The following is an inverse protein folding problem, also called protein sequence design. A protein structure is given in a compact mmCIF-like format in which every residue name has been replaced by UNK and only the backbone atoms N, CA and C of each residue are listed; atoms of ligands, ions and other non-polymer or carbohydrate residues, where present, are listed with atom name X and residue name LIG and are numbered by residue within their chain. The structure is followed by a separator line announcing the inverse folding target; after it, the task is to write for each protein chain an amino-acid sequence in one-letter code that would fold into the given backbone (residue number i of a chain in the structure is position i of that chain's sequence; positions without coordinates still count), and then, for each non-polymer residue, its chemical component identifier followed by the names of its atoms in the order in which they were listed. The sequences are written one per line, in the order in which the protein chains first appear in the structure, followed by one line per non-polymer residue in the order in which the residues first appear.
data_IF_281793089012
#
_entry.id   IF_281793089012
#
_cell.length_a   1.000
_cell.length_b   1.000
_cell.length_c   1.000
_cell.angle_alpha   90.00
_cell.angle_beta   90.00
_cell.angle_gamma   90.00
#
_symmetry.space_group_name_H-M   'P 1'
#
loop_
_entity.id
_entity.type
_entity.pdbx_description
1 polymer ?
#
# COMPACT_ATOMS: atom_id res chain seq x y z
N UNK A 1 13.45 3.06 -7.52
CA UNK A 1 13.66 3.02 -6.25
C UNK A 1 13.32 1.80 -5.54
N UNK A 2 12.92 1.92 -4.07
CA UNK A 2 12.83 0.66 -3.31
C UNK A 2 12.00 1.36 -2.15
N UNK A 3 11.20 0.52 -1.19
CA UNK A 3 10.63 0.87 0.03
C UNK A 3 9.72 1.81 -0.28
N UNK A 4 9.93 2.76 1.16
CA UNK A 4 9.02 3.93 0.98
C UNK A 4 9.14 5.09 0.22
N UNK A 5 10.47 5.30 -0.85
CA UNK A 5 10.46 6.35 -1.60
C UNK A 5 9.86 5.67 -2.80
N UNK A 6 9.54 4.13 -3.34
CA UNK A 6 8.65 4.10 -4.48
C UNK A 6 7.09 4.67 -4.43
N UNK A 7 6.63 3.63 -3.12
CA UNK A 7 5.82 4.86 -3.15
C UNK A 7 5.06 6.20 -2.62
N UNK A 8 6.09 7.17 -2.62
CA UNK A 8 6.02 8.48 -1.95
C UNK A 8 5.57 9.03 -3.56
N UNK A 9 7.13 8.28 -4.57
CA UNK A 9 6.54 8.49 -6.01
C UNK A 9 5.67 8.45 -6.74
N UNK A 10 4.95 7.09 -6.82
CA UNK A 10 3.75 6.76 -7.42
C UNK A 10 2.85 7.77 -6.38
N UNK A 11 2.65 7.71 -5.44
CA UNK A 11 1.53 8.82 -5.28
C UNK A 11 1.58 9.93 -5.66
N UNK A 12 2.84 10.97 -5.40
CA UNK A 12 2.94 12.25 -5.88
C UNK A 12 2.38 12.01 -7.68
N UNK A 13 2.97 10.96 -8.55
CA UNK A 13 2.62 10.79 -9.66
C UNK A 13 0.91 10.68 -9.79
N UNK A 14 0.03 10.28 -8.79
CA UNK A 14 -1.02 9.97 -8.85
C UNK A 14 -1.76 11.21 -8.53
N UNK A 15 -0.83 12.18 -7.87
CA UNK A 15 -1.29 13.28 -7.68
C UNK A 15 -1.30 13.99 -8.71
N UNK A 16 -0.25 14.42 -9.42
CA UNK A 16 0.27 15.29 -10.56
C UNK A 16 -0.21 14.92 -12.09
N UNK A 17 -0.50 13.68 -12.32
CA UNK A 17 -0.61 12.91 -13.60
C UNK A 17 -1.90 12.50 -13.76
N UNK A 18 -2.77 13.13 -14.06
CA UNK A 18 -4.36 13.03 -14.50
C UNK A 18 -4.72 11.13 -14.90
N UNK A 19 -3.82 11.51 -16.12
CA UNK A 19 -3.61 10.38 -16.75
C UNK A 19 -3.03 9.03 -16.37
N UNK A 20 -1.87 8.95 -15.58
CA UNK A 20 -1.57 8.04 -14.79
C UNK A 20 -1.76 7.52 -13.86
N UNK A 21 -2.34 8.37 -12.89
CA UNK A 21 -3.64 8.14 -11.92
C UNK A 21 -3.51 6.81 -11.80
N UNK A 22 -4.76 6.53 -12.21
CA UNK A 22 -5.16 4.95 -11.93
C UNK A 22 -4.22 4.04 -11.78
N UNK A 23 -2.70 3.48 -13.01
CA UNK A 23 -2.02 3.17 -13.12
C UNK A 23 -1.02 3.13 -11.99
N UNK A 24 -0.53 4.21 -11.69
CA UNK A 24 0.42 4.67 -10.65
C UNK A 24 -0.94 3.91 -9.28
N UNK A 25 -1.76 4.41 -8.81
CA UNK A 25 -2.69 3.74 -7.60
C UNK A 25 -2.20 2.31 -7.93
N UNK A 26 -3.04 1.65 -8.57
CA UNK A 26 -2.70 -0.09 -8.68
C UNK A 26 -0.94 -0.43 -8.51
N UNK A 27 -0.27 0.37 -8.96
CA UNK A 27 1.36 0.09 -8.49
C UNK A 27 1.39 0.32 -7.40
N UNK A 28 0.95 1.50 -6.79
CA UNK A 28 1.13 1.95 -5.25
C UNK A 28 0.81 0.61 -4.15
N UNK A 29 -0.57 0.08 -4.47
CA UNK A 29 -1.15 -0.78 -4.29
C UNK A 29 -0.38 -1.92 -3.68
N UNK A 30 0.06 -2.57 -4.98
CA UNK A 30 0.55 -3.88 -4.87
C UNK A 30 2.11 -3.90 -4.52
N UNK A 31 2.45 -2.49 -4.08
CA UNK A 31 3.89 -2.59 -3.61
C UNK A 31 3.52 -2.14 -2.04
N UNK A 32 2.40 -1.54 -1.80
CA UNK A 32 2.38 -1.47 -0.61
C UNK A 32 1.71 -3.01 0.08
N UNK A 33 0.96 -3.82 -0.36
CA UNK A 33 0.40 -4.75 -0.04
C UNK A 33 1.87 -5.73 0.48
N UNK A 34 2.93 -5.62 0.00
CA UNK A 34 3.96 -6.25 0.54
C UNK A 34 4.87 -5.85 2.15
N UNK A 35 4.21 -4.74 2.08
CA UNK A 35 4.62 -4.07 3.10
C UNK A 35 4.08 -3.97 4.17
N UNK A 36 3.88 -3.49 5.61
CA UNK A 36 3.12 -3.56 7.11
C UNK A 36 2.38 -2.33 7.20
N UNK A 37 2.41 -1.64 5.85
CA UNK A 37 2.12 -0.37 6.04
C UNK A 37 0.36 0.04 5.73
N UNK A 38 -0.77 -0.37 6.55
CA UNK A 38 -1.72 -0.43 6.60
C UNK A 38 -2.39 0.88 6.51
N UNK A 39 -2.26 1.85 6.95
CA UNK A 39 -2.31 3.68 6.82
C UNK A 39 -2.65 3.58 5.65
N UNK A 40 -1.67 3.45 4.93
CA UNK A 40 -0.83 3.58 3.23
C UNK A 40 -1.88 3.00 2.66
N UNK A 41 -2.11 1.67 2.71
CA UNK A 41 -3.20 0.94 2.19
C UNK A 41 -4.61 1.39 1.81
N UNK A 42 -4.88 1.92 3.30
CA UNK A 42 -5.89 2.46 3.07
C UNK A 42 -6.34 3.90 2.41
N UNK A 43 -5.71 4.49 2.65
CA UNK A 43 -5.24 5.64 2.03
C UNK A 43 -5.16 5.84 0.38
N UNK A 44 -4.56 5.19 -0.36
CA UNK A 44 -4.38 4.33 -1.29
C UNK A 44 -5.78 3.89 -2.09
N UNK A 45 -6.53 2.75 -1.26
CA UNK A 45 -7.34 2.76 -1.42
C UNK A 45 -8.48 3.37 -1.68
N UNK A 46 -8.93 4.06 -0.62
CA UNK A 46 -9.90 5.36 -0.73
C UNK A 46 -9.79 6.66 -1.91
N UNK A 47 -8.31 6.71 -2.37
CA UNK A 47 -8.23 7.65 -3.36
C UNK A 47 -7.68 6.93 -4.86
N UNK A 48 -8.22 5.67 -4.76
CA UNK A 48 -8.46 5.09 -5.98
C UNK A 48 -10.24 4.90 -6.33
N UNK A 49 -10.67 4.92 -5.56
CA UNK A 49 -12.35 5.58 -5.34
C UNK A 49 -12.86 5.95 -5.59
N UNK A 50 -12.41 7.07 -5.00
CA UNK A 50 -12.69 8.40 -5.29
C UNK A 50 -11.74 9.10 -6.79
N UNK A 51 -11.46 8.05 -7.43
CA UNK A 51 -11.00 8.46 -8.93
C UNK A 51 -12.07 8.50 -9.93
N UNK A 52 -12.45 8.74 -10.48
CA UNK A 52 -13.87 8.67 -11.24
C UNK A 52 -12.78 8.52 -12.50
N UNK A 53 -13.60 7.31 -13.19
CA UNK A 53 -13.64 5.92 -14.21
C UNK A 53 -13.33 7.15 -16.25
N UNK A 54 -13.34 8.83 -16.16
CA UNK A 54 -13.33 9.54 -17.01
C UNK A 54 -12.00 9.82 -17.41
N UNK A 55 -11.08 9.66 -16.30
CA UNK A 55 -9.54 9.93 -16.47
C UNK A 55 -8.72 8.74 -17.54
N UNK A 56 -9.53 7.54 -17.40
CA UNK A 56 -9.17 6.67 -17.91
C UNK A 56 -8.87 6.64 -19.36
N UNK A 57 -7.41 7.40 -19.81
CA UNK A 57 -7.36 8.19 -21.45
C UNK A 57 -7.32 6.32 -22.53
N UNK A 58 -7.82 5.75 -21.98
CA UNK A 58 -7.81 4.00 -22.57
C UNK A 58 -8.93 3.82 -23.17
N UNK A 59 -9.32 4.87 -24.27
CA UNK A 59 -10.64 4.43 -25.03
C UNK A 59 -10.83 3.18 -25.83
N UNK A 60 -10.90 2.05 -25.70
CA UNK A 60 -11.28 0.79 -25.47
C UNK A 60 -12.59 0.10 -24.75
N UNK A 61 -13.87 -0.03 -25.47
CA UNK A 61 -14.90 -0.36 -25.09
C UNK A 61 -15.39 -1.29 -25.13
N UNK A 62 -14.51 -2.13 -24.09
CA UNK A 62 -14.99 -3.62 -24.11
C UNK A 62 -14.29 -4.04 -22.65
N UNK A 63 -13.85 -2.69 -21.66
CA UNK A 63 -13.74 -3.80 -20.19
C UNK A 63 -14.28 -3.25 -18.84
N UNK A 64 -14.88 -3.92 -18.43
CA UNK A 64 -15.80 -3.71 -17.08
C UNK A 64 -15.68 -2.59 -16.76
N UNK A 65 -16.64 -2.17 -15.67
CA UNK A 65 -16.36 -0.83 -14.94
C UNK A 65 -15.69 -0.87 -13.92
N UNK A 66 -14.82 0.24 -14.28
CA UNK A 66 -13.38 0.39 -12.90
C UNK A 66 -13.98 0.98 -12.18
N UNK A 67 -14.23 -0.52 -11.00
CA UNK A 67 -14.68 0.00 -9.88
C UNK A 67 -13.92 -0.46 -9.21
N UNK A 68 -12.98 0.26 -8.32
CA UNK A 68 -12.01 -0.22 -7.22
C UNK A 68 -12.22 -1.23 -6.72
N UNK A 69 -11.31 -2.53 -6.28
CA UNK A 69 -12.07 -3.69 -6.14
C UNK A 69 -12.02 -3.34 -4.31
N UNK A 70 -12.83 -3.74 -3.76
CA UNK A 70 -13.44 -3.56 -2.31
C UNK A 70 -12.33 -3.84 -1.22
N UNK A 71 -12.03 -2.40 -0.49
CA UNK A 71 -11.68 -2.66 0.80
C UNK A 71 -11.06 -3.83 1.09
N UNK A 72 -9.94 -4.90 1.56
CA UNK A 72 -9.71 -6.11 1.86
C UNK A 72 -9.47 -5.87 3.79
N UNK A 73 -10.66 -5.72 4.12
CA UNK A 73 -10.83 -5.71 5.86
C UNK A 73 -9.90 -7.20 6.72
N UNK A 74 -9.94 -8.06 5.60
CA UNK A 74 -9.24 -9.28 6.40
C UNK A 74 -7.68 -9.47 6.54
N UNK A 75 -7.82 -8.94 5.21
CA UNK A 75 -6.31 -8.44 4.77
C UNK A 75 -5.45 -7.44 6.05
N UNK A 76 -6.41 -6.22 6.28
CA UNK A 76 -5.93 -5.73 7.21
C UNK A 76 -5.28 -6.06 8.81
N UNK A 77 -6.33 -6.60 8.85
CA UNK A 77 -6.30 -7.68 10.24
C UNK A 77 -5.29 -8.03 10.06
N UNK A 78 -5.38 -9.37 9.59
CA UNK A 78 -3.68 -10.27 9.33
C UNK A 78 -2.74 -9.65 9.33
N UNK A 79 -2.69 -8.38 8.65
CA UNK A 79 -1.26 -7.52 8.73
C UNK A 79 -0.90 -7.05 9.49
N UNK A 80 -1.81 -6.22 10.63
CA UNK A 80 -1.61 -5.87 11.58
C UNK A 80 -1.50 -6.81 12.62
N UNK A 81 -2.02 -7.76 12.54
CA UNK A 81 -1.47 -9.14 13.75
C UNK A 81 -0.45 -9.30 13.66
N UNK A 82 0.31 -9.65 12.39
CA UNK A 82 1.52 -10.13 11.91
C UNK A 82 2.37 -9.01 12.47
N UNK A 83 2.20 -8.02 12.31
CA UNK A 83 3.21 -6.76 12.58
C UNK A 83 3.16 -7.06 14.06
N UNK A 84 2.57 -6.57 14.83
CA UNK A 84 2.52 -7.30 16.17
C UNK A 84 3.11 -8.16 17.00
N UNK A 85 2.94 -9.19 16.20
CA UNK A 85 3.61 -10.31 16.37
C UNK A 85 5.34 -10.56 16.40
N UNK A 86 5.55 -9.46 15.50
CA UNK A 86 7.08 -9.26 14.78
C UNK A 86 7.60 -8.61 15.59
N UNK A 87 6.58 -7.17 15.94
CA UNK A 87 7.59 -6.24 17.16
C UNK A 87 7.27 -6.70 18.03
N UNK A 88 6.86 -7.75 18.78
CA UNK A 88 7.05 -8.39 20.00
C UNK A 88 8.24 -9.14 20.39
N UNK A 89 8.61 -10.06 19.22
CA UNK A 89 9.38 -10.81 18.67
C UNK A 89 11.03 -10.03 19.16
N UNK A 90 11.08 -9.01 17.81
CA UNK A 90 11.91 -8.03 18.33
C UNK A 90 12.19 -7.11 19.23
N UNK A 91 11.67 -6.95 19.89
CA UNK A 91 11.50 -6.47 21.48
C UNK A 91 12.14 -7.45 22.52
N UNK A 92 11.53 -8.50 22.62
CA UNK A 92 12.25 -9.47 23.41
C UNK A 92 13.68 -9.85 22.70
N UNK A 93 14.24 -9.76 21.67
CA UNK A 93 15.22 -10.37 20.85
C UNK A 93 15.95 -9.48 20.97
N UNK A 94 15.45 -7.68 20.97
CA UNK A 94 16.63 -6.71 21.53
C UNK A 94 16.91 -7.05 22.91
N UNK A 95 16.05 -7.69 24.01
CA UNK A 95 16.40 -7.23 24.87
C UNK A 95 17.23 -8.27 25.70
N UNK A 96 17.26 -9.39 24.82
CA UNK A 96 18.12 -10.54 25.11
C UNK A 96 19.91 -9.84 24.40
N UNK A 97 19.73 -9.53 23.51
CA UNK A 97 20.97 -8.77 22.96
C UNK A 97 21.55 -7.77 24.21
N UNK A 98 20.93 -7.09 24.33
CA UNK A 98 21.66 -5.73 25.61
C UNK A 98 21.74 -6.58 26.97
N UNK A 99 21.21 -7.97 27.43
CA UNK A 99 21.21 -8.55 28.49
C UNK A 99 22.38 -9.42 28.04
N UNK A 100 23.34 -9.93 27.46
CA UNK A 100 23.79 -10.73 26.91
C UNK A 100 24.95 -10.13 26.37
N UNK A 101 25.22 -8.41 26.65
CA UNK A 101 26.05 -7.45 25.67
C UNK A 101 26.99 -8.60 24.75
N UNK A 102 25.98 -8.58 23.86
CA UNK A 102 26.22 -8.61 22.03
C UNK A 102 26.00 -7.39 21.43
N UNK A 103 27.21 -7.38 20.36
CA UNK A 103 27.33 -6.14 20.07
C UNK A 103 26.98 -6.27 18.55
#
# INVERSE_FOLDING_TARGET
FSGLARLYRLNFIASHCPCLRVEALHSALSHVSETYNVSMYQRLHKKLAETPPSCSSSSSPDLVPSSAPPLDTAWIEARNKKAALRLEKLDTDLKNYKSNSIK
#
